data_IF_808965151250
#
_entry.id   IF_808965151250
#
_cell.length_a   1.000
_cell.length_b   1.000
_cell.length_c   1.000
_cell.angle_alpha   90.00
_cell.angle_beta   90.00
_cell.angle_gamma   90.00
#
_symmetry.space_group_name_H-M   'P 1'
#
loop_
_entity.id
_entity.type
_entity.pdbx_description
1 polymer ?
#
# COMPACT_ATOMS: atom_id res chain seq x y z
N UNK A 1 69.08 -25.44 -2.26
CA UNK A 1 69.38 -24.41 -4.20
C UNK A 1 68.12 -25.39 -4.93
N UNK A 2 67.18 -23.62 -4.85
CA UNK A 2 66.70 -23.73 -6.16
C UNK A 2 66.35 -24.55 -6.67
N UNK A 3 64.91 -24.61 -7.39
CA UNK A 3 64.18 -23.66 -7.88
C UNK A 3 62.56 -23.69 -8.21
N UNK A 4 62.15 -22.19 -8.10
CA UNK A 4 60.51 -22.38 -8.33
C UNK A 4 60.20 -22.51 -9.94
N UNK A 5 58.84 -22.97 -10.08
CA UNK A 5 57.63 -22.35 -10.96
C UNK A 5 56.16 -23.08 -10.97
N UNK A 6 55.77 -21.57 -10.18
CA UNK A 6 54.16 -22.20 -10.67
C UNK A 6 53.61 -21.61 -11.56
N UNK A 7 52.66 -22.49 -12.15
CA UNK A 7 51.67 -22.12 -13.22
C UNK A 7 50.14 -22.87 -12.27
N UNK A 8 49.33 -22.01 -13.06
CA UNK A 8 48.29 -22.22 -12.73
C UNK A 8 47.51 -22.99 -13.00
N UNK A 9 46.15 -23.84 -12.22
CA UNK A 9 45.37 -24.53 -12.55
C UNK A 9 44.25 -23.51 -12.03
N UNK A 10 43.72 -22.63 -12.33
CA UNK A 10 42.36 -22.60 -12.95
C UNK A 10 41.38 -22.47 -12.19
N UNK A 11 40.69 -21.68 -11.17
CA UNK A 11 39.67 -21.50 -11.13
C UNK A 11 38.52 -22.42 -11.43
N UNK A 12 37.88 -22.90 -10.25
CA UNK A 12 36.21 -23.32 -9.95
C UNK A 12 36.18 -23.53 -8.64
N UNK A 13 34.67 -23.36 -8.46
CA UNK A 13 33.97 -23.78 -7.09
C UNK A 13 33.77 -22.15 -6.33
N UNK A 14 33.81 -21.19 -6.94
CA UNK A 14 33.27 -19.51 -6.73
C UNK A 14 32.23 -19.75 -7.21
N UNK A 15 31.06 -20.03 -7.55
CA UNK A 15 29.68 -19.76 -7.74
C UNK A 15 28.51 -20.59 -7.59
N UNK A 16 28.46 -20.40 -6.04
CA UNK A 16 27.07 -20.82 -5.68
C UNK A 16 26.32 -18.82 -5.09
N UNK A 17 26.44 -18.22 -5.61
CA UNK A 17 25.87 -17.12 -5.51
C UNK A 17 24.56 -17.86 -6.39
N UNK A 18 23.58 -18.97 -5.44
CA UNK A 18 22.47 -18.93 -5.74
C UNK A 18 21.87 -17.65 -5.51
N UNK A 19 21.99 -17.31 -7.19
CA UNK A 19 20.83 -15.98 -7.29
C UNK A 19 19.58 -16.72 -6.78
N UNK A 20 18.75 -16.69 -5.99
CA UNK A 20 17.44 -16.93 -6.08
C UNK A 20 17.16 -15.37 -6.50
N UNK A 21 16.64 -15.92 -7.62
CA UNK A 21 15.76 -14.89 -8.74
C UNK A 21 14.96 -14.97 -7.21
N UNK A 22 14.96 -13.73 -6.76
CA UNK A 22 13.49 -13.02 -6.14
C UNK A 22 12.54 -12.76 -6.92
N UNK A 23 12.15 -13.30 -6.95
CA UNK A 23 10.45 -13.37 -8.19
C UNK A 23 10.06 -12.18 -7.34
N UNK A 24 10.04 -11.13 -7.90
CA UNK A 24 9.59 -9.68 -7.33
C UNK A 24 8.23 -10.12 -7.71
N UNK A 25 7.82 -10.14 -6.27
CA UNK A 25 6.81 -10.20 -6.03
C UNK A 25 5.58 -9.22 -5.74
N UNK A 26 4.68 -8.82 -6.11
CA UNK A 26 3.91 -7.65 -5.71
C UNK A 26 3.18 -8.06 -3.84
N UNK A 27 2.53 -7.11 -3.81
CA UNK A 27 1.71 -7.10 -2.20
C UNK A 27 0.66 -8.07 -2.80
N UNK A 28 0.21 -8.91 -3.27
CA UNK A 28 -0.41 -10.22 -3.59
C UNK A 28 0.36 -11.46 -3.09
N UNK A 29 1.79 -11.41 -2.81
CA UNK A 29 2.62 -12.41 -2.18
C UNK A 29 2.22 -12.32 -0.51
N UNK A 30 1.55 -10.84 0.31
CA UNK A 30 1.86 -10.98 1.49
C UNK A 30 0.00 -10.64 1.64
N UNK A 31 -0.83 -10.12 0.83
CA UNK A 31 -2.07 -10.16 1.17
C UNK A 31 -3.47 -10.54 0.00
N UNK A 32 -3.61 -12.18 0.50
CA UNK A 32 -4.85 -11.82 -0.42
C UNK A 32 -6.17 -11.57 -0.60
N UNK A 33 -6.65 -11.91 -1.80
CA UNK A 33 -8.02 -10.81 -2.20
C UNK A 33 -9.51 -11.37 -0.72
N UNK A 34 -9.16 -12.60 -0.66
CA UNK A 34 -9.64 -12.91 0.74
C UNK A 34 -9.57 -12.17 1.86
N UNK A 35 -8.22 -12.23 2.27
CA UNK A 35 -7.98 -11.36 3.58
C UNK A 35 -8.30 -9.94 3.31
N UNK A 36 -8.18 -8.84 2.23
CA UNK A 36 -7.84 -7.67 1.65
C UNK A 36 -9.63 -7.55 2.16
N UNK A 37 -10.29 -8.61 1.80
CA UNK A 37 -12.01 -8.41 1.53
C UNK A 37 -12.67 -8.64 3.32
N UNK A 38 -11.67 -9.22 4.13
CA UNK A 38 -12.30 -9.46 5.19
C UNK A 38 -11.64 -8.38 6.26
N UNK A 39 -10.08 -8.17 5.93
CA UNK A 39 -10.02 -7.19 6.58
C UNK A 39 -10.59 -5.56 6.52
N UNK A 40 -11.50 -5.08 5.47
CA UNK A 40 -12.23 -4.19 4.48
C UNK A 40 -13.59 -4.97 4.60
N UNK A 41 -13.98 -5.63 5.40
CA UNK A 41 -15.59 -6.29 5.64
C UNK A 41 -16.69 -5.29 5.18
N UNK A 42 -16.54 -4.25 5.89
CA UNK A 42 -17.77 -3.45 5.31
C UNK A 42 -17.82 -2.48 4.19
N UNK A 43 -16.97 -1.88 3.62
CA UNK A 43 -16.15 -0.88 2.73
C UNK A 43 -17.49 -1.16 1.68
N UNK A 44 -18.76 -2.49 1.07
CA UNK A 44 -19.57 -2.51 0.25
C UNK A 44 -20.28 -2.14 0.98
N UNK A 45 -21.12 -2.32 2.04
CA UNK A 45 -22.02 -2.11 3.06
C UNK A 45 -22.92 -0.91 1.85
N UNK A 46 -24.51 -0.78 1.71
CA UNK A 46 -25.00 0.02 1.57
C UNK A 46 -24.99 1.22 1.87
N UNK A 47 -24.40 1.61 3.28
CA UNK A 47 -24.39 2.18 4.12
C UNK A 47 -22.65 3.34 3.61
N UNK A 48 -22.36 2.66 2.95
CA UNK A 48 -21.10 3.14 2.55
C UNK A 48 -21.04 3.89 1.05
N UNK A 49 -20.52 5.49 1.20
CA UNK A 49 -20.68 5.93 -0.37
C UNK A 49 -19.87 5.75 -0.89
N UNK A 50 -18.48 4.73 -0.45
CA UNK A 50 -17.64 4.38 -1.46
C UNK A 50 -18.00 3.19 -2.24
N UNK A 51 -19.11 2.46 -1.47
CA UNK A 51 -19.17 1.44 -2.42
C UNK A 51 -19.10 0.78 -3.96
N UNK A 52 -18.27 -0.06 -3.67
CA UNK A 52 -17.62 -0.70 -5.54
C UNK A 52 -16.41 0.10 -6.10
N UNK A 53 -16.23 1.05 -5.19
CA UNK A 53 -14.90 1.79 -5.48
C UNK A 53 -13.66 1.25 -5.57
N UNK A 54 -13.58 0.68 -4.12
CA UNK A 54 -12.19 0.47 -3.86
C UNK A 54 -12.24 -1.40 -4.15
N UNK A 55 -11.22 -1.61 -5.37
CA UNK A 55 -11.06 -3.12 -5.17
C UNK A 55 -9.71 -3.26 -4.83
N UNK A 56 -9.21 -4.51 -4.39
CA UNK A 56 -8.69 -5.37 -4.91
C UNK A 56 -7.74 -5.11 -5.75
N UNK A 57 -8.07 -5.67 -6.73
CA UNK A 57 -7.67 -5.00 -8.19
C UNK A 57 -6.35 -3.89 -8.41
N UNK A 58 -7.50 -3.10 -8.12
CA UNK A 58 -6.92 -1.31 -8.14
C UNK A 58 -5.73 -1.24 -6.79
N UNK A 59 -5.84 -1.94 -5.67
CA UNK A 59 -4.60 -2.05 -4.43
C UNK A 59 -3.90 -2.63 -5.32
N UNK A 60 -3.67 -3.81 -5.90
CA UNK A 60 -2.21 -4.25 -6.50
C UNK A 60 -2.11 -3.77 -7.58
N UNK A 61 -2.74 -3.19 -8.38
CA UNK A 61 -2.30 -2.36 -9.70
C UNK A 61 -1.30 -0.99 -9.18
N UNK A 62 -2.34 -0.48 -8.05
CA UNK A 62 -1.48 0.90 -7.53
C UNK A 62 -0.05 0.51 -6.91
N UNK A 63 -0.07 -0.40 -6.09
CA UNK A 63 1.17 -1.04 -5.32
C UNK A 63 2.96 -1.04 -6.46
N UNK A 64 1.71 -1.83 -7.82
CA UNK A 64 2.93 -2.24 -8.62
C UNK A 64 3.75 -0.76 -9.09
N UNK A 65 3.94 0.28 -8.81
CA UNK A 65 4.12 1.63 -9.01
C UNK A 65 5.18 1.98 -8.09
N UNK A 66 5.03 0.96 -6.71
CA UNK A 66 5.61 1.82 -5.49
C UNK A 66 6.63 0.27 -5.40
N UNK A 67 7.60 -0.01 -5.65
CA UNK A 67 8.09 -1.75 -5.67
C UNK A 67 8.32 -1.92 -4.52
N UNK A 68 8.37 -1.43 -3.82
CA UNK A 68 8.81 -1.74 -2.15
C UNK A 68 7.95 -2.12 -1.78
N UNK A 69 7.07 -1.63 -1.71
CA UNK A 69 5.91 -1.67 -0.59
C UNK A 69 5.25 -3.19 -0.61
N UNK A 70 5.60 -3.76 0.48
CA UNK A 70 4.68 -4.87 0.33
C UNK A 70 5.84 -6.21 0.48
N UNK A 71 7.10 -5.26 -0.11
CA UNK A 71 8.03 -6.41 -0.75
C UNK A 71 9.77 -6.21 0.07
N UNK A 72 9.74 -5.38 0.68
CA UNK A 72 10.89 -4.78 1.56
C UNK A 72 10.89 -5.39 2.90
N UNK A 73 11.95 -5.87 3.39
CA UNK A 73 12.34 -6.73 4.86
C UNK A 73 12.40 -8.23 4.60
N UNK A 74 11.79 -8.51 6.20
CA UNK A 74 11.46 -9.67 6.16
C UNK A 74 10.13 -9.83 5.75
N UNK A 75 9.88 -11.57 5.98
CA UNK A 75 8.32 -11.66 5.86
C UNK A 75 7.33 -10.63 7.00
N UNK A 76 7.85 -10.88 8.21
CA UNK A 76 6.81 -10.37 9.26
C UNK A 76 7.01 -8.69 8.81
N UNK A 77 8.35 -7.82 8.73
CA UNK A 77 7.87 -6.30 7.89
C UNK A 77 7.39 -6.53 7.18
N UNK A 78 6.77 -6.99 5.82
CA UNK A 78 6.02 -7.09 5.09
C UNK A 78 4.78 -7.27 5.52
N UNK A 79 4.36 -8.09 5.75
CA UNK A 79 2.90 -8.06 6.97
C UNK A 79 2.80 -6.91 7.59
N UNK A 80 3.38 -6.24 8.64
CA UNK A 80 3.33 -5.43 9.20
C UNK A 80 3.16 -3.90 8.38
N UNK A 81 3.83 -3.72 7.04
CA UNK A 81 3.79 -2.34 6.43
C UNK A 81 2.51 -2.37 5.98
N UNK A 82 1.78 -3.84 5.34
CA UNK A 82 0.72 -3.70 4.57
C UNK A 82 -0.17 -3.42 5.91
N UNK A 83 -0.46 -3.75 6.83
CA UNK A 83 -1.18 -3.80 7.87
C UNK A 83 -1.17 -2.52 8.60
N UNK A 84 0.12 -1.50 8.70
CA UNK A 84 -0.23 -0.34 8.78
C UNK A 84 -1.08 0.65 8.15
N UNK A 85 -0.34 0.43 6.58
CA UNK A 85 -1.03 1.04 5.69
C UNK A 85 -2.24 0.84 5.77
N UNK A 86 -2.82 -0.29 5.81
CA UNK A 86 -4.46 -0.30 5.67
C UNK A 86 -5.35 0.18 6.63
N UNK A 87 -4.83 -0.22 7.95
CA UNK A 87 -4.96 0.53 9.57
C UNK A 87 -5.20 1.94 9.18
N UNK A 88 -3.86 2.64 8.81
CA UNK A 88 -4.01 4.08 8.85
C UNK A 88 -4.95 5.03 8.03
N UNK A 89 -4.93 3.88 6.48
CA UNK A 89 -6.12 4.71 5.37
C UNK A 89 -7.48 3.87 5.86
N UNK A 90 -7.98 3.08 6.64
CA UNK A 90 -8.75 2.78 7.46
C UNK A 90 -9.43 3.38 8.45
N UNK A 91 -8.55 4.72 8.86
CA UNK A 91 -9.18 5.51 10.20
C UNK A 91 -9.22 6.39 9.18
N UNK A 92 -8.96 7.07 8.38
CA UNK A 92 -9.03 7.94 7.54
C UNK A 92 -10.28 8.21 6.26
N UNK A 93 -10.84 6.85 6.45
CA UNK A 93 -11.94 6.87 5.40
C UNK A 93 -13.23 5.58 5.95
N UNK A 94 -13.15 6.06 7.53
CA UNK A 94 -13.88 5.03 7.99
C UNK A 94 -15.82 5.60 8.23
N UNK A 95 -16.12 4.52 8.24
CA UNK A 95 -17.72 4.34 8.74
C UNK A 95 -18.12 4.08 9.65
N UNK A 96 -16.56 3.86 11.24
CA UNK A 96 -17.11 3.12 12.17
C UNK A 96 -17.76 3.60 13.06
N UNK A 97 -18.25 2.66 14.10
CA UNK A 97 -18.87 3.31 15.21
C UNK A 97 -18.94 2.61 16.26
N UNK A 98 -19.07 2.85 17.66
CA UNK A 98 -18.95 2.30 19.30
C UNK A 98 -19.96 0.74 19.22
N UNK A 99 -20.98 0.63 18.21
CA UNK A 99 -22.53 -0.27 17.57
C UNK A 99 -22.10 -0.60 16.39
N UNK A 100 -20.94 -0.28 15.48
CA UNK A 100 -21.45 -0.60 13.91
C UNK A 100 -21.03 -2.31 14.17
N UNK A 101 -21.87 -3.09 13.23
CA UNK A 101 -21.62 -4.70 13.11
C UNK A 101 -19.81 -5.03 12.90
N UNK A 102 -19.54 -5.98 14.04
CA UNK A 102 -18.52 -6.19 13.58
C UNK A 102 -17.21 -5.23 13.89
N UNK A 103 -17.67 -4.85 14.98
CA UNK A 103 -17.17 -3.53 15.70
C UNK A 103 -16.04 -2.59 14.86
N UNK A 104 -16.01 -1.17 15.21
CA UNK A 104 -15.39 0.03 14.73
C UNK A 104 -14.43 -0.21 13.48
N UNK A 105 -13.33 -1.27 14.22
CA UNK A 105 -12.10 -1.26 13.13
C UNK A 105 -12.64 -2.09 11.71
N UNK A 106 -13.85 -2.62 11.25
CA UNK A 106 -14.12 -3.67 10.39
C UNK A 106 -14.96 -2.69 9.35
N UNK A 107 -14.72 -1.16 9.28
CA UNK A 107 -15.56 -0.43 8.88
C UNK A 107 -14.55 0.94 8.12
N UNK A 108 -13.18 0.26 7.79
CA UNK A 108 -12.37 1.20 7.21
C UNK A 108 -13.13 1.39 5.58
N UNK A 109 -12.31 2.72 4.38
CA UNK A 109 -12.87 2.60 3.56
C UNK A 109 -14.45 2.50 2.98
N UNK A 110 -15.11 3.37 3.89
CA UNK A 110 -16.46 3.62 3.58
C UNK A 110 -16.71 4.51 2.73
N UNK A 111 -15.61 5.98 3.05
CA UNK A 111 -15.59 6.60 1.73
C UNK A 111 -14.52 7.01 1.16
N UNK A 112 -14.96 8.07 0.12
CA UNK A 112 -13.69 8.41 -0.88
C UNK A 112 -13.15 9.69 -0.93
N UNK A 113 -14.34 10.44 -0.01
CA UNK A 113 -14.20 12.02 -0.53
C UNK A 113 -14.08 12.68 0.94
N UNK A 114 -13.96 13.92 1.14
CA UNK A 114 -13.63 14.25 2.80
C UNK A 114 -15.35 14.49 2.78
N UNK A 115 -16.44 14.25 4.00
CA UNK A 115 -17.62 14.68 4.50
C UNK A 115 -17.42 15.93 4.30
N UNK A 116 -16.80 17.06 4.44
CA UNK A 116 -17.35 18.43 4.53
C UNK A 116 -16.33 19.09 3.58
N UNK A 117 -17.27 19.32 2.31
CA UNK A 117 -16.25 20.13 1.49
C UNK A 117 -16.33 21.48 0.56
N UNK A 118 -17.02 22.18 2.36
CA UNK A 118 -16.97 23.96 2.30
C UNK A 118 -15.83 24.25 1.77
N UNK A 119 -14.82 24.09 2.26
CA UNK A 119 -13.25 24.45 2.39
C UNK A 119 -12.83 24.08 0.88
N UNK A 120 -11.98 24.75 0.32
CA UNK A 120 -11.24 24.38 -0.95
C UNK A 120 -9.90 24.16 -1.06
N UNK A 121 -9.41 23.76 0.43
CA UNK A 121 -7.57 23.62 0.23
C UNK A 121 -6.82 23.92 -0.49
N UNK A 122 -7.00 25.14 -1.03
CA UNK A 122 -6.11 25.96 -1.91
C UNK A 122 -4.93 26.63 -1.18
N UNK A 123 -3.56 26.09 -0.81
CA UNK A 123 -2.64 26.83 -0.76
C UNK A 123 -2.04 27.59 -1.97
N UNK A 124 -2.46 28.82 -2.22
CA UNK A 124 -1.69 29.74 -3.69
C UNK A 124 0.25 29.95 -3.47
N UNK A 125 0.79 29.41 -2.20
CA UNK A 125 1.97 29.52 -1.66
C UNK A 125 3.19 28.79 -1.83
N UNK A 126 2.17 27.18 -2.13
CA UNK A 126 2.41 26.06 -1.97
C UNK A 126 3.61 25.50 -3.31
N UNK A 127 4.15 26.56 -3.90
CA UNK A 127 4.69 26.25 -5.72
C UNK A 127 3.80 25.48 -6.71
N UNK A 128 2.70 24.87 -6.11
CA UNK A 128 1.56 24.21 -6.87
C UNK A 128 0.44 24.99 -6.91
N UNK A 129 0.38 25.92 -7.99
CA UNK A 129 -1.07 27.07 -8.31
C UNK A 129 -2.38 26.07 -8.35
N UNK A 130 -3.36 26.57 -7.52
CA UNK A 130 -4.79 25.96 -7.33
C UNK A 130 -5.59 26.53 -9.12
N UNK A 131 -5.80 25.14 -9.98
CA UNK A 131 -7.03 25.41 -11.29
C UNK A 131 -7.97 26.17 -11.34
N UNK A 132 -8.53 26.77 -11.31
CA UNK A 132 -9.59 27.47 -11.35
C UNK A 132 -10.86 26.43 -11.22
N UNK A 133 -11.81 26.60 -10.20
CA UNK A 133 -13.14 26.00 -9.49
C UNK A 133 -12.39 24.75 -9.32
N UNK A 134 -11.96 23.94 -8.93
CA UNK A 134 -10.97 23.18 -8.50
C UNK A 134 -10.92 22.83 -7.14
N UNK A 135 -11.10 22.02 -5.84
CA UNK A 135 -11.38 22.02 -5.04
C UNK A 135 -10.29 20.99 -4.82
N UNK A 136 -9.59 21.17 -3.14
CA UNK A 136 -8.42 19.77 -2.72
C UNK A 136 -8.69 19.81 -1.27
N UNK A 137 -9.82 19.45 -1.38
CA UNK A 137 -10.30 18.74 -0.16
C UNK A 137 -9.62 16.95 -0.09
N UNK A 138 -10.11 16.15 0.87
CA UNK A 138 -9.66 14.91 0.91
C UNK A 138 -9.67 14.34 0.16
N UNK A 139 -9.29 13.35 -0.73
CA UNK A 139 -9.83 12.02 -1.33
C UNK A 139 -8.60 10.82 -1.51
N UNK A 140 -9.33 9.55 -1.61
CA UNK A 140 -8.73 8.06 -1.19
C UNK A 140 -8.36 8.13 -0.04
N UNK A 141 -7.80 6.82 -0.17
CA UNK A 141 -7.13 6.24 1.31
C UNK A 141 -7.00 6.84 2.29
N UNK A 142 -5.78 8.34 1.92
CA UNK A 142 -5.39 8.61 2.60
C UNK A 142 -5.76 9.70 2.78
N UNK A 143 -7.17 10.15 2.31
CA UNK A 143 -7.23 11.91 2.28
C UNK A 143 -6.78 12.89 2.10
N UNK A 144 -6.13 12.53 1.09
CA UNK A 144 -5.05 13.57 0.91
C UNK A 144 -5.53 14.79 0.03
N UNK A 145 -5.08 15.86 0.80
CA UNK A 145 -5.50 17.34 0.42
C UNK A 145 -4.46 18.25 0.28
N UNK A 146 -4.46 19.11 -0.18
CA UNK A 146 -2.91 20.02 -0.97
C UNK A 146 -2.97 21.01 0.64
#
# INVERSE_FOLDING_TARGET
MRSLWAVALLASCLAILSAGAQQRGDVSSVISRAQFDQLLKHRNDQACPAKGFYTYDAFVAATRSFPGFGTTGTRDTRYQEVAAFLAQTSHETTGGSKGAPDGPYAWGYCFVEERERSRDYCDPKSGWPCAPGRKYYGRGPIQITQ
#
